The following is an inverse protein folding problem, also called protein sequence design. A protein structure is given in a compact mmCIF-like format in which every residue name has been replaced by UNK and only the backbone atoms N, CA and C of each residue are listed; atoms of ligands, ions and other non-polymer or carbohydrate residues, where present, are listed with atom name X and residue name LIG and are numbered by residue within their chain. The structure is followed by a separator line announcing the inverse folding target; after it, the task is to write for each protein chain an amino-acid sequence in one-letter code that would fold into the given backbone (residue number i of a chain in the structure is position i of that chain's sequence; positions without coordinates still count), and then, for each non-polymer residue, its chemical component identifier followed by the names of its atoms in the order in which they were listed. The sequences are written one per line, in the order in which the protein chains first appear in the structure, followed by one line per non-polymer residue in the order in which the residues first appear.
data_IF_579042708737
#
_entry.id   IF_579042708737
#
_cell.length_a   1.000
_cell.length_b   1.000
_cell.length_c   1.000
_cell.angle_alpha   90.00
_cell.angle_beta   90.00
_cell.angle_gamma   90.00
#
_symmetry.space_group_name_H-M   'P 1'
#
loop_
_entity.id
_entity.type
_entity.pdbx_description
1 polymer ?
#
# COMPACT_ATOMS: atom_id res chain seq x y z
N UNK A 1 30.95 -11.09 -1.60
CA UNK A 1 29.83 -10.37 -1.08
C UNK A 1 29.62 -9.75 -1.87
N UNK A 2 30.33 -9.02 -2.72
CA UNK A 2 29.71 -8.26 -4.47
C UNK A 2 28.84 -8.93 -4.87
N UNK A 3 29.37 -9.96 -5.23
CA UNK A 3 28.61 -11.11 -6.90
C UNK A 3 27.22 -11.39 -6.24
N UNK A 4 27.37 -12.30 -4.86
CA UNK A 4 26.45 -12.45 -3.98
C UNK A 4 24.96 -11.01 -4.08
N UNK A 5 25.14 -10.12 -3.60
CA UNK A 5 24.61 -8.94 -3.77
C UNK A 5 23.80 -8.65 -5.01
N UNK A 6 24.91 -8.67 -5.73
CA UNK A 6 24.54 -9.08 -7.61
C UNK A 6 23.19 -9.48 -8.15
N UNK A 7 23.58 -10.88 -7.82
CA UNK A 7 22.19 -11.80 -7.97
C UNK A 7 21.33 -11.43 -7.31
N UNK A 8 20.70 -10.98 -5.73
CA UNK A 8 19.87 -10.40 -5.04
C UNK A 8 19.14 -9.52 -5.88
N UNK A 9 20.02 -8.55 -6.32
CA UNK A 9 19.60 -7.23 -7.34
C UNK A 9 19.41 -7.43 -8.56
N UNK A 10 19.79 -8.64 -9.47
CA UNK A 10 19.46 -8.89 -10.46
C UNK A 10 18.03 -9.13 -10.50
N UNK A 11 17.84 -10.34 -9.30
CA UNK A 11 16.43 -10.91 -9.10
C UNK A 11 15.26 -10.16 -8.98
N UNK A 12 15.73 -8.45 -8.26
CA UNK A 12 14.87 -7.70 -8.49
C UNK A 12 14.60 -6.96 -9.89
N UNK A 13 15.73 -6.14 -10.51
CA UNK A 13 16.14 -5.66 -11.75
C UNK A 13 15.71 -6.41 -13.09
N UNK A 14 16.19 -7.45 -13.27
CA UNK A 14 16.32 -8.57 -14.37
C UNK A 14 13.77 -8.70 -14.51
N UNK A 15 13.87 -8.42 -13.73
CA UNK A 15 12.22 -8.85 -13.47
C UNK A 15 11.59 -8.33 -14.79
N UNK A 16 11.32 -8.87 -15.95
CA UNK A 16 9.99 -8.07 -16.92
C UNK A 16 8.95 -8.36 -16.47
N UNK A 17 8.41 -7.02 -15.92
CA UNK A 17 7.51 -6.70 -14.59
C UNK A 17 6.01 -7.52 -15.84
N UNK A 18 6.09 -8.89 -15.47
CA UNK A 18 4.59 -9.48 -15.84
C UNK A 18 3.50 -9.19 -15.10
N UNK A 19 4.11 -9.60 -13.27
CA UNK A 19 3.55 -9.69 -12.43
C UNK A 19 4.11 -9.22 -10.83
N UNK A 20 3.22 -8.94 -10.22
CA UNK A 20 4.27 -8.28 -9.06
C UNK A 20 4.72 -9.39 -8.13
N UNK A 21 4.69 -10.89 -8.17
CA UNK A 21 4.85 -12.53 -7.45
C UNK A 21 6.39 -11.97 -7.45
N UNK A 22 7.17 -11.40 -8.25
CA UNK A 22 8.72 -12.10 -8.70
C UNK A 22 9.45 -10.68 -7.16
N UNK A 23 8.95 -9.17 -6.92
CA UNK A 23 9.40 -8.31 -6.10
C UNK A 23 9.04 -8.73 -4.82
N UNK A 24 8.01 -9.17 -4.81
CA UNK A 24 6.84 -9.77 -3.12
C UNK A 24 7.84 -11.06 -2.78
N UNK A 25 8.60 -11.64 -3.55
CA UNK A 25 8.89 -13.03 -3.45
C UNK A 25 10.44 -12.67 -2.83
N UNK A 26 11.44 -11.99 -2.99
CA UNK A 26 12.64 -11.03 -2.54
C UNK A 26 11.92 -10.53 -1.41
N UNK A 27 11.22 -9.65 -1.37
CA UNK A 27 10.73 -9.11 -0.04
C UNK A 27 10.53 -10.33 0.90
N UNK A 28 9.49 -11.13 0.78
CA UNK A 28 9.24 -12.61 1.39
C UNK A 28 10.30 -13.22 1.80
N UNK A 29 11.57 -13.43 0.81
CA UNK A 29 12.71 -14.29 1.50
C UNK A 29 13.79 -13.80 2.23
N UNK A 30 13.77 -12.46 2.03
CA UNK A 30 14.75 -11.72 3.21
C UNK A 30 14.02 -10.96 3.87
N UNK A 31 12.57 -10.42 4.49
CA UNK A 31 12.16 -10.42 5.42
C UNK A 31 11.66 -11.81 6.56
N UNK A 32 11.79 -13.41 6.14
CA UNK A 32 12.05 -14.14 6.79
C UNK A 32 13.44 -14.52 7.42
N UNK A 33 14.56 -14.55 6.42
CA UNK A 33 16.10 -14.68 6.88
C UNK A 33 16.31 -13.01 8.01
N UNK A 34 15.95 -12.12 7.44
CA UNK A 34 16.48 -10.81 8.70
C UNK A 34 15.51 -11.24 9.88
N UNK A 35 14.28 -12.15 10.05
CA UNK A 35 13.32 -12.36 11.42
C UNK A 35 14.38 -13.39 11.90
N UNK A 36 14.55 -14.49 11.09
CA UNK A 36 14.84 -15.81 11.84
C UNK A 36 15.90 -16.00 12.30
N UNK A 37 17.21 -15.30 11.63
CA UNK A 37 18.78 -15.04 11.98
C UNK A 37 18.63 -13.70 13.18
N UNK A 38 17.83 -12.83 13.57
CA UNK A 38 17.68 -11.62 14.50
C UNK A 38 18.83 -10.68 13.98
N UNK A 39 19.09 -10.78 12.11
CA UNK A 39 20.47 -10.29 12.04
C UNK A 39 21.38 -10.40 12.39
N UNK A 40 21.97 -11.90 13.02
CA UNK A 40 22.90 -12.13 13.54
C UNK A 40 23.58 -13.19 11.57
N UNK A 41 24.88 -12.98 11.74
CA UNK A 41 25.38 -13.95 10.64
C UNK A 41 25.55 -15.25 11.16
N UNK A 42 25.47 -15.87 9.76
CA UNK A 42 25.10 -17.17 10.03
C UNK A 42 26.93 -18.50 9.95
N UNK A 43 26.60 -19.24 10.44
CA UNK A 43 27.62 -20.40 9.97
C UNK A 43 27.63 -21.52 8.87
N UNK A 44 25.77 -21.49 9.02
CA UNK A 44 25.35 -22.93 8.58
C UNK A 44 24.56 -22.41 7.43
N UNK A 45 23.96 -22.61 6.21
CA UNK A 45 22.60 -22.69 5.21
C UNK A 45 21.46 -22.62 6.17
N UNK A 46 20.38 -21.67 5.70
CA UNK A 46 19.26 -21.39 6.46
C UNK A 46 18.32 -22.00 5.76
N UNK A 47 17.27 -23.13 6.43
CA UNK A 47 16.08 -24.10 6.09
C UNK A 47 15.34 -23.14 6.76
N UNK A 48 14.41 -22.14 5.70
CA UNK A 48 12.86 -21.93 5.72
C UNK A 48 11.80 -23.11 4.86
N UNK A 49 10.97 -22.76 5.95
CA UNK A 49 9.98 -23.99 5.65
C UNK A 49 8.93 -23.94 4.59
N UNK A 50 8.24 -24.57 4.05
CA UNK A 50 6.92 -23.97 2.76
C UNK A 50 6.02 -23.09 4.10
N UNK A 51 5.39 -23.31 4.87
CA UNK A 51 4.22 -22.49 5.68
C UNK A 51 4.89 -21.56 6.39
N UNK A 52 6.17 -21.21 6.14
CA UNK A 52 6.58 -19.99 6.67
C UNK A 52 6.69 -18.71 5.28
N UNK A 53 7.42 -19.29 4.44
CA UNK A 53 6.95 -18.10 3.09
C UNK A 53 5.71 -18.37 2.82
N UNK A 54 4.74 -19.65 2.66
CA UNK A 54 3.67 -19.24 2.39
C UNK A 54 2.48 -18.04 3.16
N UNK A 55 2.99 -18.32 4.57
CA UNK A 55 2.37 -17.54 5.33
C UNK A 55 3.17 -15.69 4.96
N UNK A 56 4.33 -15.67 5.68
CA UNK A 56 4.89 -14.42 4.67
C UNK A 56 3.84 -13.64 3.91
N UNK A 57 3.98 -14.45 2.30
CA UNK A 57 3.94 -13.65 0.98
C UNK A 57 1.87 -13.73 1.28
N UNK A 58 1.43 -14.65 1.75
CA UNK A 58 -0.34 -14.71 2.13
C UNK A 58 0.13 -13.49 2.41
N UNK A 59 0.44 -12.86 3.87
CA UNK A 59 0.44 -11.69 5.06
C UNK A 59 0.52 -10.42 3.91
N UNK A 60 1.49 -10.64 3.09
CA UNK A 60 1.96 -9.42 1.97
C UNK A 60 0.65 -8.79 1.49
N UNK A 61 0.46 -10.14 0.80
CA UNK A 61 -0.99 -10.16 -0.32
C UNK A 61 -2.07 -9.31 0.33
N UNK A 62 -2.49 -10.12 1.38
CA UNK A 62 -3.52 -9.92 2.47
C UNK A 62 -3.31 -8.14 2.81
N UNK A 63 -2.24 -7.73 3.36
CA UNK A 63 -2.31 -6.39 3.74
C UNK A 63 -1.57 -5.26 2.88
N UNK A 64 -1.65 -5.81 1.57
CA UNK A 64 -1.29 -4.86 0.56
C UNK A 64 -2.38 -4.99 -0.41
N UNK A 65 -2.62 -5.69 -0.88
CA UNK A 65 -3.62 -6.15 -2.19
C UNK A 65 -5.23 -6.17 -1.20
N UNK A 66 -5.36 -6.74 -0.43
CA UNK A 66 -7.04 -7.29 -0.14
C UNK A 66 -7.31 -5.80 0.52
N UNK A 67 -6.59 -5.74 2.02
CA UNK A 67 -7.10 -4.38 2.37
C UNK A 67 -7.03 -3.00 1.67
N UNK A 68 -6.90 -2.75 0.63
CA UNK A 68 -6.62 -1.70 -0.38
C UNK A 68 -7.17 -1.44 -1.25
N UNK A 69 -8.10 -2.39 -1.88
CA UNK A 69 -8.39 -3.01 -3.38
C UNK A 69 -7.56 -2.68 -4.29
N UNK A 70 -5.99 -2.74 -4.48
CA UNK A 70 -5.40 -3.17 -4.99
C UNK A 70 -4.90 -3.52 -6.13
N UNK A 71 -4.67 -3.85 -7.50
CA UNK A 71 -4.97 -4.69 -8.60
C UNK A 71 -3.36 -5.19 -8.62
N UNK A 72 -3.07 -6.35 -8.61
CA UNK A 72 -1.54 -6.87 -8.65
C UNK A 72 -1.52 -7.63 -9.36
N UNK A 73 -1.91 -7.72 -10.65
CA UNK A 73 -1.75 -8.20 -11.91
C UNK A 73 -2.61 -7.75 -13.37
N UNK A 74 -2.04 -7.28 -14.16
CA UNK A 74 -2.36 -7.11 -15.73
C UNK A 74 -2.28 -8.16 -16.41
N UNK A 75 -3.80 -8.23 -16.57
CA UNK A 75 -4.16 -9.76 -17.83
C UNK A 75 -3.23 -9.32 -19.38
N UNK A 76 -2.63 -9.87 -19.68
CA UNK A 76 -2.08 -9.65 -21.73
C UNK A 76 -2.81 -9.54 -21.80
N UNK A 77 -3.29 -8.49 -23.15
CA UNK A 77 -3.74 -7.66 -24.11
C UNK A 77 -4.40 -8.76 -25.00
N UNK A 78 -4.15 -10.06 -25.03
CA UNK A 78 -4.58 -11.47 -26.07
C UNK A 78 -5.85 -11.36 -26.06
N UNK A 79 -6.79 -11.35 -25.15
CA UNK A 79 -8.39 -11.85 -24.95
C UNK A 79 -9.35 -10.83 -25.32
N UNK A 80 -9.51 -11.16 -26.53
CA UNK A 80 -11.23 -10.22 -27.16
C UNK A 80 -12.33 -10.78 -26.70
N UNK A 81 -11.86 -11.45 -25.78
CA UNK A 81 -13.63 -12.59 -25.38
C UNK A 81 -13.61 -12.13 -23.92
N UNK A 82 -14.06 -11.34 -22.98
CA UNK A 82 -13.67 -11.13 -22.18
C UNK A 82 -14.49 -10.27 -21.87
N UNK A 83 -16.09 -10.53 -21.16
CA UNK A 83 -16.29 -9.22 -20.20
C UNK A 83 -16.34 -8.53 -19.24
N UNK A 84 -16.44 -6.81 -19.54
CA UNK A 84 -15.68 -6.21 -18.61
C UNK A 84 -15.86 -6.33 -17.22
N UNK A 85 -16.50 -7.15 -16.60
CA UNK A 85 -16.32 -7.31 -15.64
C UNK A 85 -15.54 -8.54 -14.62
N UNK A 86 -15.09 -9.24 -15.42
CA UNK A 86 -14.69 -10.15 -15.14
C UNK A 86 -12.79 -9.99 -15.27
N UNK A 87 -12.29 -9.04 -14.23
CA UNK A 87 -10.77 -8.94 -14.19
C UNK A 87 -10.33 -10.62 -13.48
N UNK A 88 -9.77 -10.91 -14.12
CA UNK A 88 -8.60 -12.11 -14.05
C UNK A 88 -7.84 -12.31 -13.14
N UNK A 89 -8.01 -12.35 -11.86
CA UNK A 89 -7.39 -12.18 -10.60
C UNK A 89 -6.57 -13.53 -10.61
N UNK A 90 -5.11 -13.32 -9.98
CA UNK A 90 -4.27 -13.85 -10.02
C UNK A 90 -4.21 -15.05 -8.98
N UNK A 91 -3.84 -16.47 -8.93
CA UNK A 91 -4.93 -17.57 -8.47
C UNK A 91 -4.17 -17.21 -6.62
N UNK A 92 -3.39 -16.77 -6.33
CA UNK A 92 -3.06 -16.32 -4.91
C UNK A 92 -4.12 -15.43 -4.33
N UNK A 93 -4.48 -14.57 -5.56
CA UNK A 93 -5.61 -13.43 -4.51
C UNK A 93 -6.91 -13.83 -4.65
N UNK A 94 -7.25 -15.27 -5.45
CA UNK A 94 -8.72 -15.87 -5.53
C UNK A 94 -8.18 -16.70 -4.21
N UNK A 95 -7.09 -17.65 -3.47
CA UNK A 95 -6.93 -17.82 -2.44
C UNK A 95 -7.12 -16.94 -1.20
N UNK A 96 -6.70 -15.64 -1.46
CA UNK A 96 -7.00 -14.75 -0.26
C UNK A 96 -8.02 -14.05 -0.25
N UNK A 97 -9.05 -14.40 -1.21
CA UNK A 97 -10.21 -13.70 -1.08
C UNK A 97 -11.03 -14.72 -1.17
N UNK A 98 -10.99 -15.90 -0.92
CA UNK A 98 -11.81 -16.71 -0.71
C UNK A 98 -11.49 -16.90 0.81
N UNK A 99 -10.14 -16.89 1.12
CA UNK A 99 -10.29 -17.16 2.44
C UNK A 99 -11.37 -15.95 3.30
N UNK A 100 -10.35 -14.40 2.69
CA UNK A 100 -11.55 -13.51 3.42
C UNK A 100 -12.87 -13.47 3.51
N UNK A 101 -13.21 -14.24 2.44
CA UNK A 101 -14.85 -14.51 2.40
C UNK A 101 -15.24 -15.71 3.16
N UNK A 102 -14.67 -16.75 3.40
CA UNK A 102 -14.99 -17.43 4.46
C UNK A 102 -14.98 -16.59 5.75
N UNK A 103 -13.94 -16.04 5.99
CA UNK A 103 -14.13 -15.54 7.54
C UNK A 103 -15.37 -14.54 7.59
N UNK A 104 -15.06 -13.34 6.65
CA UNK A 104 -16.57 -12.42 6.50
C UNK A 104 -18.23 -13.02 6.95
N UNK A 105 -17.94 -14.55 6.02
CA UNK A 105 -19.05 -15.09 6.51
C UNK A 105 -19.57 -15.53 7.65
N UNK A 106 -18.43 -15.89 8.26
CA UNK A 106 -18.13 -16.52 9.77
C UNK A 106 -18.79 -15.93 10.73
N UNK A 107 -17.78 -14.89 10.79
CA UNK A 107 -18.16 -13.07 11.87
C UNK A 107 -19.41 -12.53 11.38
N UNK A 108 -19.84 -12.21 10.10
CA UNK A 108 -20.72 -11.71 9.63
C UNK A 108 -20.20 -9.64 9.88
N UNK A 109 -18.97 -9.79 9.57
CA UNK A 109 -18.14 -8.28 9.29
C UNK A 109 -17.80 -8.75 8.17
N UNK A 110 -17.63 -7.07 7.20
CA UNK A 110 -17.44 -6.54 5.86
C UNK A 110 -16.30 -5.80 6.46
N UNK A 111 -15.83 -5.24 7.72
CA UNK A 111 -14.26 -5.09 7.54
C UNK A 111 -13.29 -5.73 7.88
N UNK A 112 -12.69 -4.81 6.61
CA UNK A 112 -11.43 -5.64 6.14
C UNK A 112 -9.88 -5.57 7.37
N UNK A 113 -9.62 -6.05 8.05
CA UNK A 113 -8.56 -6.20 9.02
C UNK A 113 -7.26 -6.77 8.53
N UNK A 114 -5.83 -6.10 9.19
CA UNK A 114 -4.87 -6.57 8.69
C UNK A 114 -4.66 -8.35 9.34
N UNK A 115 -4.02 -8.90 8.21
CA UNK A 115 -3.29 -10.57 8.59
C UNK A 115 -2.83 -10.75 9.51
N UNK A 116 -2.66 -10.25 10.38
CA UNK A 116 -2.00 -10.41 12.38
C UNK A 116 -2.96 -10.50 12.87
N UNK A 117 -4.21 -9.54 12.50
CA UNK A 117 -5.57 -9.34 13.69
C UNK A 117 -6.64 -10.26 12.71
N UNK A 118 -6.50 -10.97 11.86
CA UNK A 118 -7.38 -12.24 11.69
C UNK A 118 -6.60 -12.80 12.09
N UNK A 119 -5.40 -13.61 12.07
CA UNK A 119 -4.79 -14.81 13.00
C UNK A 119 -5.00 -14.62 14.38
N UNK A 120 -5.23 -13.65 14.66
CA UNK A 120 -5.60 -13.85 16.46
C UNK A 120 -6.73 -14.07 16.39
N UNK A 121 -8.15 -13.38 15.85
CA UNK A 121 -9.46 -13.76 15.93
C UNK A 121 -9.72 -15.07 15.55
N UNK A 122 -9.12 -16.05 14.57
CA UNK A 122 -9.30 -17.02 14.32
C UNK A 122 -8.57 -18.46 15.12
N UNK A 123 -7.66 -17.73 16.49
CA UNK A 123 -6.88 -18.78 16.88
C UNK A 123 -7.45 -19.90 17.73
N UNK A 124 -8.98 -19.49 18.24
CA UNK A 124 -9.56 -20.64 18.41
C UNK A 124 -10.97 -21.29 17.71
N UNK A 125 -10.74 -20.88 16.25
CA UNK A 125 -11.51 -21.65 15.42
C UNK A 125 -11.07 -22.81 14.41
N UNK A 126 -11.65 -23.33 14.73
CA UNK A 126 -10.80 -24.71 13.81
C UNK A 126 -11.26 -25.22 12.47
N UNK A 127 -12.42 -24.46 11.64
CA UNK A 127 -12.98 -24.65 10.59
C UNK A 127 -11.93 -23.44 9.95
N UNK A 128 -11.58 -22.40 10.06
CA UNK A 128 -11.13 -21.10 10.10
C UNK A 128 -9.40 -21.53 9.60
N UNK A 129 -9.14 -21.85 10.54
CA UNK A 129 -7.92 -22.54 11.07
C UNK A 129 -7.52 -23.61 9.96
N UNK A 130 -8.36 -24.70 9.28
CA UNK A 130 -7.98 -25.50 8.28
C UNK A 130 -8.02 -24.94 6.68
N UNK A 131 -9.14 -23.88 6.91
CA UNK A 131 -9.25 -22.82 5.51
C UNK A 131 -8.05 -22.38 5.64
N UNK A 132 -7.31 -21.61 6.57
CA UNK A 132 -5.83 -20.97 6.56
C UNK A 132 -4.68 -21.90 5.92
N UNK A 133 -4.71 -23.37 6.68
CA UNK A 133 -3.77 -24.34 6.38
C UNK A 133 -4.51 -24.58 4.59
N UNK A 134 -5.50 -24.86 3.96
CA UNK A 134 -5.58 -25.31 2.95
C UNK A 134 -4.93 -24.05 1.79
N UNK A 135 -5.20 -22.65 2.35
CA UNK A 135 -4.67 -21.05 1.79
C UNK A 135 -3.08 -21.37 1.85
N UNK A 136 -2.64 -21.62 2.90
CA UNK A 136 -0.86 -21.97 2.92
C UNK A 136 -0.03 -22.84 1.89
N UNK A 137 -1.22 -24.21 2.01
CA UNK A 137 -0.39 -25.03 1.09
C UNK A 137 -0.42 -24.35 -0.35
N UNK A 138 -1.70 -24.20 -0.74
CA UNK A 138 -2.46 -23.51 -2.30
C UNK A 138 -1.05 -22.39 -2.42
N UNK A 139 -0.89 -21.59 -1.55
CA UNK A 139 -0.24 -20.29 -1.84
C UNK A 139 1.00 -20.87 -2.27
N UNK A 140 2.13 -21.76 -1.11
CA UNK A 140 2.89 -22.53 -1.85
C UNK A 140 3.65 -22.89 -2.94
N UNK A 141 2.46 -23.83 -3.19
CA UNK A 141 2.31 -24.45 -4.67
C UNK A 141 2.22 -23.76 -5.88
N UNK A 142 1.63 -22.76 -5.47
CA UNK A 142 1.57 -21.32 -6.84
C UNK A 142 2.79 -20.83 -6.93
N UNK A 143 3.55 -20.58 -5.56
CA UNK A 143 4.80 -19.68 -5.34
C UNK A 143 5.95 -21.10 -5.85
N UNK A 144 5.85 -22.13 -5.54
CA UNK A 144 6.97 -23.03 -5.99
C UNK A 144 6.90 -22.93 -7.47
N UNK A 145 5.68 -23.10 -8.53
CA UNK A 145 5.77 -23.25 -9.77
C UNK A 145 6.36 -22.01 -10.50
N UNK A 146 6.25 -21.13 -9.88
CA UNK A 146 6.25 -19.45 -11.05
C UNK A 146 7.52 -19.16 -10.31
N UNK A 147 6.84 -18.62 -9.09
CA UNK A 147 8.37 -17.00 -8.97
C UNK A 147 9.63 -17.94 -7.88
N UNK A 148 9.26 -18.45 -6.97
CA UNK A 148 10.58 -19.31 -6.55
C UNK A 148 11.33 -20.77 -7.57
N UNK A 149 10.21 -21.21 -8.72
CA UNK A 149 11.29 -21.70 -9.90
C UNK A 149 12.11 -20.75 -10.76
N UNK A 150 11.78 -19.46 -11.16
CA UNK A 150 12.42 -18.42 -11.71
C UNK A 150 13.45 -18.12 -11.06
N UNK A 151 13.49 -17.56 -9.58
CA UNK A 151 14.49 -16.39 -8.91
C UNK A 151 15.43 -17.82 -8.69
N UNK A 152 15.67 -18.92 -8.65
CA UNK A 152 16.36 -19.74 -8.07
C UNK A 152 17.86 -19.32 -8.46
N UNK A 153 18.14 -18.82 -9.34
CA UNK A 153 19.30 -18.41 -10.40
C UNK A 153 20.69 -19.33 -10.30
N UNK A 154 19.63 -20.82 -10.60
CA UNK A 154 20.42 -21.88 -11.04
C UNK A 154 21.05 -22.69 -9.47
N UNK A 155 20.20 -21.85 -8.41
CA UNK A 155 20.63 -22.47 -7.04
C UNK A 155 21.66 -21.98 -6.34
N UNK A 156 21.82 -20.54 -7.01
CA UNK A 156 23.33 -19.50 -6.16
C UNK A 156 22.45 -19.02 -5.07
N UNK A 157 21.08 -18.48 -5.61
CA UNK A 157 20.31 -17.76 -3.84
C UNK A 157 19.86 -18.71 -3.31
N UNK A 158 19.21 -20.18 -3.58
CA UNK A 158 18.57 -21.11 -2.65
C UNK A 158 18.19 -22.61 -3.33
N UNK A 159 18.00 -23.46 -3.01
CA UNK A 159 17.65 -24.63 -3.39
C UNK A 159 16.21 -25.20 -2.90
N UNK A 160 16.07 -26.41 -3.23
CA UNK A 160 14.80 -27.10 -2.38
C UNK A 160 15.34 -28.30 -1.47
N UNK A 161 15.08 -28.25 -0.84
CA UNK A 161 15.43 -30.59 0.04
C UNK A 161 14.30 -30.84 -0.87
N UNK A 162 14.29 -32.48 -0.41
CA UNK A 162 13.40 -33.55 -0.85
C UNK A 162 12.33 -33.18 -0.46
N UNK A 163 11.56 -32.13 0.62
CA UNK A 163 10.41 -31.99 1.65
C UNK A 163 9.33 -30.67 1.10
N UNK A 164 10.60 -29.91 -0.11
CA UNK A 164 10.25 -28.96 -0.99
C UNK A 164 10.64 -27.35 0.25
N UNK A 165 10.98 -27.66 1.24
CA UNK A 165 11.24 -26.41 1.95
C UNK A 165 12.79 -25.46 1.23
N UNK A 166 12.89 -24.25 1.42
CA UNK A 166 14.18 -23.44 0.78
C UNK A 166 15.26 -23.70 1.82
N UNK A 167 16.54 -24.27 0.86
CA UNK A 167 17.79 -24.31 1.76
C UNK A 167 18.45 -22.81 0.88
N UNK A 168 18.75 -21.93 1.69
CA UNK A 168 19.75 -20.66 1.46
C UNK A 168 20.83 -20.89 1.95
N UNK A 169 21.93 -20.72 0.76
CA UNK A 169 23.67 -21.21 1.04
C UNK A 169 23.50 -20.05 2.47
N UNK A 170 24.84 -19.84 2.92
CA UNK A 170 24.71 -19.24 4.20
C UNK A 170 25.58 -18.08 3.35
N UNK A 171 26.41 -17.63 2.28
CA UNK A 171 26.74 -16.56 1.67
C UNK A 171 25.57 -15.60 1.52
N UNK A 172 24.74 -16.07 0.91
CA UNK A 172 23.36 -16.10 0.22
C UNK A 172 22.54 -15.46 1.66
N UNK A 173 22.55 -15.93 3.04
CA UNK A 173 22.22 -15.68 4.01
C UNK A 173 22.97 -14.34 4.54
N UNK A 174 23.56 -14.34 4.87
CA UNK A 174 24.86 -13.15 5.53
C UNK A 174 25.07 -12.06 4.38
N UNK A 175 24.85 -12.37 3.52
CA UNK A 175 24.85 -11.00 2.09
C UNK A 175 23.52 -10.46 2.86
N UNK A 176 22.16 -11.13 2.90
CA UNK A 176 21.16 -10.76 2.74
C UNK A 176 21.15 -9.92 4.46
N UNK A 177 21.44 -10.36 5.40
CA UNK A 177 21.76 -9.55 6.61
C UNK A 177 22.26 -8.73 6.41
N UNK A 178 23.75 -8.21 6.00
CA UNK A 178 24.34 -7.34 5.75
C UNK A 178 23.95 -5.96 4.74
N UNK A 179 23.15 -6.37 4.17
CA UNK A 179 22.26 -5.55 3.02
C UNK A 179 20.46 -5.56 3.06
N UNK A 180 20.18 -6.26 4.29
CA UNK A 180 18.68 -6.38 4.49
C UNK A 180 17.63 -4.82 4.03
N UNK A 181 18.26 -4.10 4.27
CA UNK A 181 17.10 -2.85 4.03
C UNK A 181 17.57 -2.59 2.88
N UNK A 182 18.64 -2.38 2.06
CA UNK A 182 18.50 -2.46 0.50
C UNK A 182 18.25 -3.27 0.06
N UNK A 183 17.63 -4.37 0.34
CA UNK A 183 17.08 -5.65 -0.73
C UNK A 183 15.37 -5.47 -0.40
N UNK A 184 15.28 -5.03 0.54
CA UNK A 184 13.68 -4.72 1.39
C UNK A 184 13.36 -3.23 0.37
N UNK A 185 14.54 -2.74 0.55
CA UNK A 185 13.62 -1.61 -0.09
C UNK A 185 13.59 -1.03 -1.62
N UNK A 186 14.59 -2.00 -1.84
CA UNK A 186 14.63 -2.10 -3.66
C UNK A 186 13.17 -2.76 -3.96
N UNK A 187 13.09 -4.20 -3.36
CA UNK A 187 11.98 -4.93 -3.58
C UNK A 187 11.06 -3.98 -3.44
N UNK A 188 10.47 -3.29 -2.47
CA UNK A 188 9.10 -2.59 -2.10
C UNK A 188 9.01 -1.47 -3.47
N UNK A 189 10.55 -0.62 -3.63
CA UNK A 189 10.37 0.22 -4.65
C UNK A 189 9.70 -0.06 -6.47
N UNK A 190 10.55 -1.65 -6.35
CA UNK A 190 10.08 -1.78 -7.53
C UNK A 190 8.70 -2.72 -7.33
N UNK A 191 8.13 -3.01 -6.67
CA UNK A 191 6.61 -3.60 -6.53
C UNK A 191 5.76 -2.03 -6.53
N UNK A 192 6.32 -0.61 -6.35
CA UNK A 192 5.30 0.19 -6.50
C UNK A 192 5.72 0.84 -7.79
N UNK A 193 6.69 0.61 -8.03
CA UNK A 193 6.72 1.45 -9.77
C UNK A 193 5.70 0.46 -10.58
N UNK A 194 6.03 -1.23 -10.23
CA UNK A 194 5.26 -1.72 -11.18
C UNK A 194 3.58 -1.73 -10.67
N UNK A 195 2.99 -1.67 -9.49
CA UNK A 195 1.32 -1.15 -9.10
C UNK A 195 1.20 -0.50 -9.63
N UNK A 196 2.17 0.98 -9.74
CA UNK A 196 1.52 2.35 -10.17
C UNK A 196 1.05 1.95 -11.47
N UNK A 197 2.09 1.59 -12.24
CA UNK A 197 1.86 1.32 -13.83
C UNK A 197 0.36 0.50 -14.03
N UNK A 198 0.25 -0.06 -12.89
CA UNK A 198 -0.87 -1.08 -13.62
C UNK A 198 -2.29 -1.02 -13.18
N UNK A 199 -2.34 0.08 -11.99
CA UNK A 199 -3.51 1.08 -11.39
C UNK A 199 -3.89 1.74 -11.88
N UNK A 200 -5.32 2.62 -12.47
CA UNK A 200 -5.44 3.91 -13.01
C UNK A 200 -5.19 4.53 -11.77
N UNK A 201 -5.17 6.13 -12.42
CA UNK A 201 -4.62 7.05 -10.67
C UNK A 201 -5.73 7.29 -10.09
N UNK A 202 -6.86 7.40 -11.01
CA UNK A 202 -8.68 7.23 -10.32
C UNK A 202 -8.47 6.23 -9.19
N UNK A 203 -8.07 4.85 -9.56
CA UNK A 203 -8.36 3.97 -8.38
C UNK A 203 -7.46 4.26 -7.57
N UNK A 204 -6.93 4.80 -7.31
CA UNK A 204 -5.17 5.06 -6.37
C UNK A 204 -5.18 6.65 -5.85
N UNK A 205 -6.11 6.97 -5.28
CA UNK A 205 -5.85 8.30 -4.35
C UNK A 205 -4.72 8.61 -3.56
N UNK A 206 -3.72 7.13 -2.77
CA UNK A 206 -3.10 7.33 -2.32
C UNK A 206 -2.03 6.60 -3.00
N UNK A 207 -0.50 7.16 -3.17
CA UNK A 207 0.51 6.62 -3.71
C UNK A 207 0.54 5.38 -3.40
N UNK A 208 1.19 4.83 -3.95
CA UNK A 208 1.25 2.88 -3.48
C UNK A 208 2.50 2.79 -2.78
N UNK A 209 3.04 3.79 -2.75
CA UNK A 209 4.32 4.31 -1.30
C UNK A 209 3.79 4.40 0.04
N UNK A 210 2.39 4.93 -0.29
CA UNK A 210 2.04 5.05 1.10
C UNK A 210 1.06 3.71 1.95
N UNK A 211 1.01 2.98 1.01
CA UNK A 211 0.35 1.06 1.21
C UNK A 211 1.66 0.93 1.70
N UNK A 212 2.92 0.75 0.74
CA UNK A 212 3.94 -0.01 1.34
C UNK A 212 4.86 0.58 2.54
N UNK A 213 4.85 1.75 2.73
CA UNK A 213 4.84 2.34 4.03
C UNK A 213 4.48 1.94 5.40
N UNK A 214 3.12 1.72 5.27
CA UNK A 214 2.04 0.94 6.15
C UNK A 214 2.56 -0.26 6.45
N UNK A 215 3.33 -1.31 5.31
CA UNK A 215 3.57 -2.38 5.31
C UNK A 215 5.07 -2.58 6.30
N UNK A 216 5.89 -1.53 6.09
CA UNK A 216 7.28 -1.83 6.67
C UNK A 216 7.12 -0.33 7.20
N UNK A 217 6.84 -0.19 8.58
CA UNK A 217 6.91 0.78 9.34
C UNK A 217 7.87 1.63 9.62
N UNK A 218 9.01 0.95 9.63
CA UNK A 218 10.33 1.36 9.53
C UNK A 218 10.69 2.48 8.52
N UNK A 219 9.92 2.43 7.17
CA UNK A 219 10.24 3.37 6.48
C UNK A 219 9.53 4.83 7.10
N UNK A 220 10.50 5.46 7.66
CA UNK A 220 10.53 6.59 7.84
C UNK A 220 10.00 7.50 7.00
N UNK A 221 8.95 7.60 6.19
CA UNK A 221 8.85 8.84 5.01
C UNK A 221 8.79 10.16 5.85
N UNK A 222 9.88 10.82 5.54
CA UNK A 222 10.02 12.24 6.00
C UNK A 222 8.63 12.96 5.09
N UNK A 223 7.82 13.41 6.12
CA UNK A 223 7.17 14.01 5.61
C UNK A 223 7.28 15.31 4.37
N UNK A 224 7.02 15.62 2.70
CA UNK A 224 7.67 16.64 2.24
C UNK A 224 7.04 18.11 2.39
N UNK A 225 7.26 19.03 1.70
CA UNK A 225 6.80 20.53 2.28
C UNK A 225 5.71 20.27 1.14
N UNK A 226 4.22 21.07 1.50
CA UNK A 226 3.23 21.01 0.66
C UNK A 226 3.18 21.76 -0.50
N UNK A 227 3.43 21.16 -1.50
CA UNK A 227 3.80 22.02 -3.05
C UNK A 227 3.52 23.50 -3.21
N UNK A 228 4.31 24.73 -3.50
CA UNK A 228 4.10 26.04 -3.80
C UNK A 228 2.82 26.58 -4.20
N UNK A 229 2.72 25.61 -5.62
CA UNK A 229 1.61 25.93 -6.38
C UNK A 229 0.10 25.45 -5.14
N UNK A 230 0.04 24.45 -5.16
CA UNK A 230 -0.46 23.85 -4.19
C UNK A 230 -1.11 24.83 -2.69
N UNK A 231 -0.11 25.22 -2.27
CA UNK A 231 -0.69 26.41 -1.46
C UNK A 231 -1.14 27.63 -1.56
N UNK A 232 -0.73 27.87 -2.54
CA UNK A 232 -1.37 29.51 -3.41
C UNK A 232 -2.72 29.36 -3.78
N UNK A 233 -3.06 28.29 -4.66
CA UNK A 233 -4.17 27.78 -4.75
C UNK A 233 -5.42 27.84 -3.94
N UNK A 234 -4.72 27.13 -2.75
CA UNK A 234 -5.42 27.43 -1.48
C UNK A 234 -6.02 28.58 -0.58
N UNK A 235 -4.71 29.09 -0.60
CA UNK A 235 -4.66 30.70 -0.23
C UNK A 235 -5.81 31.73 -0.51
N UNK A 236 -5.10 31.60 -1.97
CA UNK A 236 -6.29 32.35 -2.85
C UNK A 236 -7.70 32.53 -2.81
N UNK A 237 -8.09 31.25 -3.14
CA UNK A 237 -9.85 30.68 -3.04
C UNK A 237 -9.87 31.10 -1.35
N UNK A 238 -9.02 31.27 -0.21
CA UNK A 238 -9.79 31.75 0.89
C UNK A 238 -9.41 33.29 0.92
N UNK A 239 -8.62 34.15 0.54
CA UNK A 239 -8.86 35.10 0.27
C UNK A 239 -9.88 35.91 -0.22
N UNK A 240 -10.45 34.91 -1.21
CA UNK A 240 -11.85 35.39 -2.07
C UNK A 240 -13.29 35.17 -1.34
N UNK A 241 -12.95 34.23 -0.08
CA UNK A 241 -14.64 33.92 0.85
C UNK A 241 -14.47 35.09 1.66
N UNK A 242 -15.64 35.29 2.09
CA UNK A 242 -16.31 36.44 2.32
C UNK A 242 -15.78 36.19 4.54
N UNK A 243 -16.29 34.67 4.39
CA UNK A 243 -15.90 33.76 6.24
C UNK A 243 -15.07 32.67 5.86
N UNK A 244 -14.05 32.38 6.42
CA UNK A 244 -12.72 31.71 6.58
C UNK A 244 -13.06 30.59 7.47
N UNK A 245 -13.89 30.02 7.68
CA UNK A 245 -14.18 28.79 8.94
C UNK A 245 -13.23 28.03 9.08
N UNK A 246 -12.43 27.58 10.27
CA UNK A 246 -12.29 26.48 10.62
C UNK A 246 -12.85 25.01 10.74
N UNK A 247 -12.85 23.97 9.75
CA UNK A 247 -13.31 22.98 10.17
C UNK A 247 -13.18 22.20 11.21
N UNK A 248 -12.39 22.46 12.43
CA UNK A 248 -12.09 22.00 13.71
C UNK A 248 -12.97 22.58 14.39
N UNK A 249 -13.37 23.83 14.74
CA UNK A 249 -14.28 24.45 15.75
C UNK A 249 -15.57 25.24 15.10
N UNK A 250 -15.69 25.44 13.90
CA UNK A 250 -16.43 25.91 13.36
C UNK A 250 -16.77 27.95 13.28
N UNK A 251 -15.23 28.17 14.10
CA UNK A 251 -15.21 29.73 13.90
C UNK A 251 -13.99 30.24 13.00
N UNK A 252 -14.78 31.28 12.77
CA UNK A 252 -13.83 32.31 11.53
C UNK A 252 -12.48 32.50 12.10
N UNK A 253 -11.61 32.38 10.86
CA UNK A 253 -10.08 32.35 11.23
C UNK A 253 -9.67 33.85 10.66
N UNK A 254 -9.25 34.80 11.92
CA UNK A 254 -9.61 36.03 11.54
C UNK A 254 -7.86 36.34 11.12
N UNK A 255 -6.86 35.41 11.74
CA UNK A 255 -5.23 35.70 12.00
C UNK A 255 -4.86 34.52 11.21
N UNK A 256 -3.60 34.33 10.68
CA UNK A 256 -2.40 33.63 9.82
C UNK A 256 -2.99 31.77 10.16
N UNK A 257 -3.75 31.29 9.30
CA UNK A 257 -3.67 29.67 9.52
C UNK A 257 -2.73 29.24 8.78
N UNK A 258 -2.92 27.77 9.60
CA UNK A 258 -2.47 26.47 9.31
C UNK A 258 -2.65 25.96 8.41
N UNK A 259 -1.82 25.04 7.54
CA UNK A 259 -2.55 23.88 6.32
C UNK A 259 -3.02 22.93 7.11
N UNK A 260 -3.86 22.19 7.11
CA UNK A 260 -3.78 20.50 8.10
C UNK A 260 -4.78 19.75 7.10
N UNK A 261 -4.55 18.92 6.94
CA UNK A 261 -4.80 17.54 6.29
C UNK A 261 -6.35 16.95 7.08
N UNK A 262 -7.36 16.98 6.36
CA UNK A 262 -8.82 16.83 7.44
C UNK A 262 -8.62 15.50 7.41
N UNK A 263 -8.21 14.44 6.79
CA UNK A 263 -7.14 12.76 7.29
C UNK A 263 -6.20 13.22 7.36
N UNK A 264 -5.24 12.83 8.87
CA UNK A 264 -4.26 12.90 8.91
C UNK A 264 -3.26 12.29 7.42
N UNK A 265 -2.17 12.99 7.37
CA UNK A 265 -0.95 12.69 6.91
C UNK A 265 -0.65 11.53 6.93
N UNK A 266 -0.55 10.73 8.02
CA UNK A 266 0.04 9.37 7.87
C UNK A 266 -0.74 8.59 7.50
N UNK A 267 -1.95 8.60 7.56
CA UNK A 267 -2.94 7.94 6.37
C UNK A 267 -2.53 7.82 5.20
N UNK A 268 -2.88 8.86 4.46
CA UNK A 268 -2.93 9.16 3.47
C UNK A 268 -1.72 9.36 2.55
N UNK A 269 -0.75 9.83 3.19
CA UNK A 269 1.06 10.08 2.99
C UNK A 269 1.08 10.65 1.31
N UNK A 270 -0.08 11.84 1.12
CA UNK A 270 -0.11 12.93 0.15
C UNK A 270 -0.70 14.36 0.74
N UNK A 271 -0.33 14.86 0.04
CA UNK A 271 -0.76 16.42 0.23
C UNK A 271 -1.98 17.26 -0.77
N UNK A 272 -2.78 15.65 -1.44
CA UNK A 272 -3.90 16.43 -2.44
C UNK A 272 -4.60 17.59 -1.59
N UNK A 273 -5.20 18.32 -2.86
CA UNK A 273 -5.55 19.69 -2.58
C UNK A 273 -6.92 19.71 -1.79
N UNK A 274 -7.62 18.63 -2.25
CA UNK A 274 -9.13 18.48 -1.42
C UNK A 274 -8.74 17.75 -0.01
N UNK A 275 -7.79 17.75 0.73
CA UNK A 275 -7.78 16.54 1.98
C UNK A 275 -7.15 18.08 2.45
N UNK A 276 -6.57 18.98 2.17
CA UNK A 276 -5.87 20.47 2.40
C UNK A 276 -6.51 21.52 3.34
N UNK A 277 -7.00 21.91 4.00
CA UNK A 277 -7.65 23.19 4.43
C UNK A 277 -7.01 24.76 5.48
N UNK A 278 -7.46 25.41 5.16
CA UNK A 278 -6.72 26.21 6.65
C UNK A 278 -7.19 26.21 7.65
N UNK A 279 -6.71 25.77 8.56
CA UNK A 279 -7.30 25.62 10.18
C UNK A 279 -6.62 26.62 11.51
N UNK A 280 -7.08 26.77 12.11
CA UNK A 280 -6.16 27.42 13.36
C UNK A 280 -4.48 26.66 14.12
N UNK A 281 -3.91 27.30 14.46
CA UNK A 281 -2.49 26.57 14.84
C UNK A 281 -2.99 25.85 16.15
N UNK A 282 -3.79 26.53 16.76
CA UNK A 282 -4.26 25.70 18.14
C UNK A 282 -4.71 24.22 17.60
N UNK A 283 -6.07 24.56 16.97
CA UNK A 283 -6.87 23.58 16.61
C UNK A 283 -6.11 21.91 15.99
N UNK A 284 -5.39 22.74 14.99
CA UNK A 284 -4.14 22.05 14.13
C UNK A 284 -3.23 21.15 15.06
N UNK A 285 -2.82 21.50 15.99
CA UNK A 285 -1.92 21.06 17.23
C UNK A 285 -2.52 20.31 17.77
N UNK A 286 -3.90 20.44 17.96
CA UNK A 286 -4.78 19.09 19.28
C UNK A 286 -5.28 18.28 18.51
N UNK A 287 -5.70 18.62 16.73
CA UNK A 287 -6.01 17.53 16.54
C UNK A 287 -5.23 15.83 16.16
N UNK A 288 -3.91 16.20 16.34
CA UNK A 288 -2.68 15.15 16.17
C UNK A 288 -3.00 14.44 14.93
N UNK A 289 -2.95 12.76 15.43
CA UNK A 289 -3.47 11.56 14.07
C UNK A 289 -4.68 11.32 14.19
N UNK A 290 -5.31 12.33 14.64
CA UNK A 290 -6.82 11.78 15.40
C UNK A 290 -7.79 11.93 13.73
N UNK A 291 -8.52 10.75 14.14
CA UNK A 291 -10.07 10.10 12.43
C UNK A 291 -10.36 12.03 12.49
N UNK A 292 -10.71 12.84 11.18
CA UNK A 292 -11.96 13.93 11.54
C UNK A 292 -13.62 12.61 11.67
N UNK A 293 -14.26 13.70 12.33
CA UNK A 293 -15.99 13.85 12.50
C UNK A 293 -16.46 13.76 11.10
N UNK A 294 -17.54 13.11 11.44
CA UNK A 294 -18.21 13.46 9.90
C UNK A 294 -18.66 14.62 9.66
N UNK A 295 -19.25 15.46 10.74
CA UNK A 295 -19.26 17.26 10.30
C UNK A 295 -18.14 17.88 9.60
N UNK A 296 -16.41 17.49 10.31
CA UNK A 296 -15.31 17.94 9.56
C UNK A 296 -15.21 17.69 7.98
N UNK A 297 -16.19 16.81 8.10
CA UNK A 297 -15.50 15.83 6.13
C UNK A 297 -16.71 16.95 5.54
N UNK A 298 -17.84 17.01 6.19
CA UNK A 298 -19.05 17.06 5.01
C UNK A 298 -18.82 18.99 5.32
N UNK A 299 -18.12 19.79 5.77
CA UNK A 299 -17.61 20.85 6.02
C UNK A 299 -16.17 20.55 5.21
N UNK A 300 -15.43 20.32 5.04
CA UNK A 300 -14.45 20.25 4.00
C UNK A 300 -14.90 20.13 2.50
N UNK A 301 -15.89 19.04 2.35
CA UNK A 301 -16.22 18.57 0.81
C UNK A 301 -16.99 19.99 0.44
N UNK A 302 -17.89 20.17 1.07
CA UNK A 302 -18.85 21.79 0.77
C UNK A 302 -18.03 22.54 0.22
N UNK A 303 -16.30 22.74 1.08
CA UNK A 303 -15.43 23.74 0.54
C UNK A 303 -14.72 23.36 -0.76
N UNK A 304 -14.83 21.82 -0.66
CA UNK A 304 -14.42 21.58 -1.91
C UNK A 304 -14.92 21.98 -3.23
N UNK A 305 -16.17 21.58 -3.02
CA UNK A 305 -17.30 21.98 -4.61
C UNK A 305 -17.35 23.71 -4.55
N UNK A 306 -17.34 24.53 -3.44
CA UNK A 306 -16.56 26.02 -3.70
C UNK A 306 -15.75 26.56 -4.40
N UNK A 307 -14.24 25.56 -3.88
CA UNK A 307 -13.27 25.85 -4.46
C UNK A 307 -13.17 25.42 -5.66
N UNK A 308 -13.79 24.70 -6.22
CA UNK A 308 -13.87 24.38 -7.45
C UNK A 308 -14.29 24.97 -8.24
N UNK A 309 -16.04 25.54 -8.13
CA UNK A 309 -16.72 26.69 -8.58
C UNK A 309 -15.75 28.17 -9.21
N UNK A 310 -14.68 28.56 -8.21
CA UNK A 310 -13.75 29.02 -8.05
C UNK A 310 -13.11 29.23 -8.80
N UNK A 311 -12.50 27.98 -8.73
CA UNK A 311 -10.98 27.58 -9.76
C UNK A 311 -11.10 27.52 -11.31
N UNK A 312 -12.86 27.25 -11.66
CA UNK A 312 -13.44 27.38 -13.03
C UNK A 312 -13.51 28.90 -13.34
N UNK A 313 -13.83 29.66 -12.36
CA UNK A 313 -13.69 31.31 -12.77
C UNK A 313 -12.39 32.01 -13.22
N UNK A 314 -11.75 31.30 -12.14
CA UNK A 314 -10.14 32.15 -12.81
C UNK A 314 -9.41 32.02 -14.26
N UNK A 315 -9.90 30.79 -14.80
CA UNK A 315 -9.23 30.54 -16.45
C UNK A 315 -7.42 29.96 -16.05
N UNK A 316 -7.32 29.22 -15.85
CA UNK A 316 -5.61 28.79 -15.45
C UNK A 316 -4.74 28.43 -16.29
N UNK A 317 -4.23 29.23 -16.93
CA UNK A 317 -3.34 28.80 -17.91
C UNK A 317 -2.26 27.96 -18.01
N UNK A 318 -1.90 27.90 -16.69
CA UNK A 318 -0.49 26.78 -16.35
C UNK A 318 -1.17 25.61 -16.06
N UNK A 319 -0.34 24.74 -16.67
CA UNK A 319 -0.71 23.01 -16.43
C UNK A 319 -0.25 22.49 -15.07
N UNK A 320 0.41 22.74 -14.29
CA UNK A 320 0.61 22.48 -12.57
C UNK A 320 -0.53 23.27 -11.82
N UNK A 321 -1.53 24.34 -12.50
CA UNK A 321 -2.63 24.63 -11.71
C UNK A 321 -3.58 23.53 -11.78
N UNK A 322 -4.04 23.26 -13.73
CA UNK A 322 -4.71 22.19 -13.96
C UNK A 322 -4.71 21.10 -13.45
N UNK A 323 -3.34 20.51 -12.85
CA UNK A 323 -3.07 19.56 -12.31
C UNK A 323 -4.19 19.14 -10.97
N UNK A 324 -3.68 20.52 -10.32
CA UNK A 324 -5.07 20.20 -9.09
C UNK A 324 -6.48 20.68 -9.02
N UNK A 325 -6.57 21.46 -10.15
CA UNK A 325 -8.12 21.28 -10.38
C UNK A 325 -8.70 19.87 -10.89
N UNK A 326 -8.01 19.50 -11.66
CA UNK A 326 -8.78 18.01 -12.41
C UNK A 326 -8.22 16.86 -10.67
N UNK A 327 -7.32 16.99 -9.58
CA UNK A 327 -7.53 16.41 -8.55
C UNK A 327 -8.19 16.66 -7.48
N UNK A 328 -9.22 17.76 -7.64
CA UNK A 328 -10.33 18.31 -6.68
C UNK A 328 -11.75 17.97 -7.39
N UNK A 329 -12.01 17.85 -8.91
CA UNK A 329 -12.68 17.29 -9.50
C UNK A 329 -12.84 15.46 -9.36
N UNK A 330 -11.55 15.42 -9.82
CA UNK A 330 -11.75 13.95 -9.33
C UNK A 330 -12.12 13.44 -7.92
N UNK A 331 -12.01 14.39 -7.17
CA UNK A 331 -12.27 14.23 -5.47
C UNK A 331 -13.89 14.22 -5.23
N UNK A 332 -14.70 15.41 -5.95
CA UNK A 332 -15.82 15.62 -5.89
C UNK A 332 -16.76 14.54 -6.40
N UNK A 333 -15.95 14.33 -7.29
CA UNK A 333 -16.98 13.15 -8.58
C UNK A 333 -17.06 11.70 -7.45
N UNK A 334 -16.02 11.75 -6.91
CA UNK A 334 -15.64 9.99 -6.21
C UNK A 334 -16.09 9.96 -4.76
N UNK A 335 -17.30 10.41 -4.22
CA UNK A 335 -17.64 10.54 -3.03
C UNK A 335 -17.11 8.99 -1.92
N UNK A 336 -16.40 8.03 -3.00
CA UNK A 336 -15.90 6.84 -1.98
C UNK A 336 -14.68 7.17 -1.81
N UNK A 337 -13.63 8.40 -1.73
CA UNK A 337 -13.09 8.61 -1.21
C UNK A 337 -12.74 9.10 0.07
N UNK A 338 -13.92 9.34 0.81
CA UNK A 338 -14.08 10.15 2.13
C UNK A 338 -14.34 8.74 2.58
N UNK A 339 -15.34 8.04 2.10
CA UNK A 339 -15.52 6.60 2.98
C UNK A 339 -15.12 5.75 3.08
N UNK A 340 -13.97 5.72 1.83
CA UNK A 340 -12.64 5.12 1.98
C UNK A 340 -11.81 5.28 3.28
N UNK A 341 -11.36 6.09 3.47
CA UNK A 341 -9.91 6.45 4.54
C UNK A 341 -10.79 6.74 5.42
N UNK A 342 -12.32 7.21 5.49
CA UNK A 342 -12.32 7.26 7.15
C UNK A 342 -12.85 5.96 7.63
N UNK A 343 -12.77 5.06 6.88
CA UNK A 343 -13.17 3.76 7.02
C UNK A 343 -11.40 3.00 7.66
N UNK A 344 -10.45 3.69 6.97
CA UNK A 344 -9.15 3.48 7.36
C UNK A 344 -8.43 3.82 8.63
N UNK A 345 -9.32 4.68 9.58
CA UNK A 345 -9.19 5.34 10.78
C UNK A 345 -9.57 4.56 11.81
#
# INVERSE_FOLDING_TARGET
MDDMRRHWLSAIQDANPVASYKFATVYTISSIISTQTKNIEQTQPLIILQRDIAKEYLQLYWDTFLLHDIVHFKPARKSTKINSNERKQSKIMQLVENLWNEYRNYYKSDDKIRFEKFLRKIRSNDLLQKSLEKTLKGTYNNMKIMPLHFMKKEGILYNFDSSGNLIIPQDAVNCVIKTYPLIKYASLIELTKYLERINHPKDMHTGIMSVLCYISPHIKMRRPAIDRVCRELIENFHSSESERICPACHEIIESKSALDHTIPWIKIRSHDIWNLHPTHSSCNSSKNDNSPHDEQIRTVQSRNERMLEYFYSQNFEVEEQRKYVRILEDSIESNELWTKYVRLC
#
